data_IF_483719912140
#
_entry.id   IF_483719912140
#
_cell.length_a   1.000
_cell.length_b   1.000
_cell.length_c   1.000
_cell.angle_alpha   90.00
_cell.angle_beta   90.00
_cell.angle_gamma   90.00
#
_symmetry.space_group_name_H-M   'P 1'
#
loop_
_entity.id
_entity.type
_entity.pdbx_description
1 polymer ?
#
# COMPACT_ATOMS: atom_id res chain seq x y z
N UNK A 1 -11.21 -18.64 5.71
CA UNK A 1 -10.05 -17.52 5.75
C UNK A 1 -9.54 -16.61 7.01
N UNK A 2 -10.06 -15.97 7.48
CA UNK A 2 -10.22 -15.18 8.78
C UNK A 2 -9.33 -15.99 9.59
N UNK A 3 -9.30 -17.05 10.05
CA UNK A 3 -8.41 -18.13 10.76
C UNK A 3 -7.47 -18.12 10.55
N UNK A 4 -6.55 -18.22 9.32
CA UNK A 4 -5.58 -18.50 8.47
C UNK A 4 -4.95 -17.51 9.22
N UNK A 5 -5.08 -15.92 8.92
CA UNK A 5 -4.55 -14.72 9.32
C UNK A 5 -3.92 -14.73 11.06
N UNK A 6 -5.16 -14.95 11.63
CA UNK A 6 -5.51 -15.21 13.30
C UNK A 6 -4.17 -15.79 13.43
N UNK A 7 -4.29 -17.27 13.00
CA UNK A 7 -3.12 -18.18 12.82
C UNK A 7 -1.59 -17.76 12.40
N UNK A 8 -1.59 -17.25 11.54
CA UNK A 8 -0.14 -16.60 10.52
C UNK A 8 0.24 -15.52 12.11
N UNK A 9 -0.63 -14.85 12.91
CA UNK A 9 0.00 -13.50 13.71
C UNK A 9 0.15 -14.21 14.77
N UNK A 10 -0.65 -15.07 15.40
CA UNK A 10 -0.59 -15.98 16.47
C UNK A 10 1.05 -16.29 16.66
N UNK A 11 1.39 -16.98 15.30
CA UNK A 11 2.43 -17.90 14.93
C UNK A 11 4.03 -16.95 14.69
N UNK A 12 3.71 -15.66 14.27
CA UNK A 12 4.83 -14.68 14.44
C UNK A 12 5.14 -13.82 15.63
N UNK A 13 3.82 -13.75 16.23
CA UNK A 13 4.08 -13.57 17.98
C UNK A 13 4.50 -14.16 18.67
N UNK A 14 4.46 -15.60 18.41
CA UNK A 14 5.16 -16.68 19.37
C UNK A 14 6.24 -16.81 18.94
N UNK A 15 6.70 -16.55 17.62
CA UNK A 15 8.22 -16.86 16.61
C UNK A 15 8.87 -15.58 16.69
N UNK A 16 9.17 -14.34 17.33
CA UNK A 16 9.15 -12.94 17.26
C UNK A 16 10.72 -12.81 16.06
N UNK A 17 11.55 -13.81 16.51
CA UNK A 17 12.67 -13.88 15.20
C UNK A 17 12.72 -14.09 13.64
N UNK A 18 11.84 -15.23 13.83
CA UNK A 18 11.11 -15.08 12.07
C UNK A 18 10.39 -14.27 11.98
N UNK A 19 9.37 -13.62 12.72
CA UNK A 19 8.66 -12.29 12.14
C UNK A 19 9.36 -11.19 11.49
N UNK A 20 10.81 -10.89 12.50
CA UNK A 20 11.35 -10.01 11.78
C UNK A 20 12.31 -10.24 10.93
N UNK A 21 12.70 -11.36 10.55
CA UNK A 21 13.50 -12.33 9.48
C UNK A 21 12.37 -11.64 8.04
N UNK A 22 11.56 -12.38 8.42
CA UNK A 22 10.67 -12.09 6.95
C UNK A 22 10.14 -10.82 7.00
N UNK A 23 9.76 -9.93 7.66
CA UNK A 23 9.71 -8.69 7.91
C UNK A 23 11.05 -7.59 6.79
N UNK A 24 12.17 -8.32 7.74
CA UNK A 24 13.57 -7.73 6.69
C UNK A 24 14.12 -8.04 5.68
N UNK A 25 13.17 -9.37 5.46
CA UNK A 25 13.31 -10.21 3.90
C UNK A 25 12.49 -9.57 2.63
N UNK A 26 11.27 -9.06 3.29
CA UNK A 26 10.31 -8.10 2.86
C UNK A 26 11.04 -7.05 2.50
N UNK A 27 11.50 -6.12 3.25
CA UNK A 27 11.89 -4.87 2.62
C UNK A 27 13.13 -5.00 1.98
N UNK A 28 13.84 -6.09 1.89
CA UNK A 28 14.98 -6.51 0.75
C UNK A 28 14.17 -6.38 -0.60
N UNK A 29 13.37 -7.31 -0.41
CA UNK A 29 12.71 -7.56 -2.42
C UNK A 29 11.90 -6.19 -2.55
N UNK A 30 11.66 -5.74 -1.87
CA UNK A 30 10.75 -4.12 -2.05
C UNK A 30 11.86 -3.28 -2.44
N UNK A 31 13.03 -3.17 -1.60
CA UNK A 31 14.01 -2.14 -2.16
C UNK A 31 14.68 -2.70 -3.67
N UNK A 32 14.84 -3.90 -3.88
CA UNK A 32 15.10 -4.50 -4.71
C UNK A 32 14.58 -3.99 -6.13
N UNK A 33 13.30 -4.49 -5.87
CA UNK A 33 12.47 -4.54 -6.94
C UNK A 33 11.94 -3.03 -7.58
N UNK A 34 12.03 -1.67 -6.31
CA UNK A 34 12.06 -0.19 -6.86
C UNK A 34 13.30 -0.04 -7.26
N UNK A 35 14.25 0.11 -6.87
CA UNK A 35 16.02 0.46 -7.54
C UNK A 35 16.10 -0.04 -9.12
N UNK A 36 15.84 -1.77 -8.93
CA UNK A 36 16.28 -2.93 -9.83
C UNK A 36 15.09 -2.97 -10.71
N UNK A 37 14.02 -3.27 -10.71
CA UNK A 37 13.10 -4.20 -11.26
C UNK A 37 12.44 -3.62 -12.68
N UNK A 38 12.28 -2.41 -12.80
CA UNK A 38 12.75 -2.02 -14.65
C UNK A 38 14.10 -2.25 -15.63
N UNK A 39 15.24 -3.35 -14.74
CA UNK A 39 16.27 -3.46 -15.45
C UNK A 39 16.01 -4.81 -15.52
N UNK A 40 15.45 -5.61 -14.61
CA UNK A 40 15.58 -7.16 -14.42
C UNK A 40 14.97 -7.58 -15.53
N UNK A 41 15.18 -9.43 -15.81
CA UNK A 41 14.26 -9.86 -16.38
C UNK A 41 13.13 -10.55 -16.23
N UNK A 42 12.10 -10.42 -16.96
CA UNK A 42 10.94 -10.99 -16.59
C UNK A 42 10.83 -11.88 -15.64
N UNK A 43 11.52 -12.85 -15.59
CA UNK A 43 11.52 -14.18 -14.75
C UNK A 43 11.81 -13.84 -13.61
N UNK A 44 12.91 -13.00 -13.32
CA UNK A 44 13.37 -12.63 -12.07
C UNK A 44 12.56 -11.98 -11.48
N UNK A 45 11.89 -11.05 -12.00
CA UNK A 45 10.94 -9.91 -11.52
C UNK A 45 9.49 -10.86 -11.31
N UNK A 46 9.41 -11.46 -11.69
CA UNK A 46 7.87 -12.34 -11.52
C UNK A 46 8.42 -12.98 -10.22
N UNK A 47 9.18 -14.06 -9.98
CA UNK A 47 9.44 -14.25 -8.89
C UNK A 47 9.71 -13.73 -7.39
N UNK A 48 10.58 -12.44 -7.37
CA UNK A 48 10.86 -11.17 -6.22
C UNK A 48 9.35 -11.18 -6.44
N UNK A 49 8.49 -10.25 -7.17
CA UNK A 49 7.32 -9.73 -6.71
C UNK A 49 6.34 -11.05 -6.73
N UNK A 50 6.58 -12.43 -6.69
CA UNK A 50 5.60 -13.28 -6.05
C UNK A 50 5.42 -13.71 -4.54
N UNK A 51 7.08 -13.83 -4.49
CA UNK A 51 7.74 -13.88 -3.19
C UNK A 51 6.76 -12.45 -2.27
N UNK A 52 7.63 -11.06 -2.72
CA UNK A 52 7.18 -10.03 -1.71
C UNK A 52 5.03 -10.25 -1.80
N UNK A 53 4.67 -10.61 -2.55
CA UNK A 53 3.37 -10.45 -2.64
C UNK A 53 3.09 -11.46 -0.97
N UNK A 54 3.64 -12.73 -1.39
CA UNK A 54 2.84 -13.61 -0.05
C UNK A 54 3.70 -13.20 1.54
N UNK A 55 4.85 -12.50 1.05
CA UNK A 55 5.23 -12.11 2.61
C UNK A 55 3.88 -10.92 2.95
N UNK A 56 3.70 -10.02 1.86
CA UNK A 56 2.78 -9.31 2.39
C UNK A 56 1.62 -9.34 2.82
N UNK A 57 1.41 -10.37 1.86
CA UNK A 57 -0.25 -11.57 2.89
C UNK A 57 -0.13 -11.81 4.46
N UNK A 58 1.45 -12.58 4.49
CA UNK A 58 1.60 -13.13 5.91
C UNK A 58 2.03 -12.16 6.73
N UNK A 59 2.73 -10.59 6.63
CA UNK A 59 3.62 -10.04 7.66
C UNK A 59 2.29 -8.91 7.90
N UNK A 60 1.73 -8.28 6.44
CA UNK A 60 1.01 -7.07 6.53
C UNK A 60 -0.48 -7.09 6.82
N UNK A 61 -0.91 -7.83 5.54
CA UNK A 61 -2.48 -8.20 5.70
C UNK A 61 -2.70 -8.75 6.98
N UNK A 62 -1.92 -9.92 7.39
CA UNK A 62 -2.12 -10.88 9.08
C UNK A 62 -2.81 -9.43 10.18
N UNK A 63 -1.92 -8.74 10.23
CA UNK A 63 -1.50 -7.85 11.30
C UNK A 63 -2.80 -6.67 10.29
N UNK A 64 -3.36 -6.21 9.68
CA UNK A 64 -4.34 -5.33 9.38
C UNK A 64 -5.69 -6.31 10.02
N UNK A 65 -6.15 -7.14 9.30
CA UNK A 65 -6.99 -7.64 9.55
C UNK A 65 -7.07 -8.05 10.92
N UNK A 66 -6.19 -8.70 11.64
CA UNK A 66 -6.45 -8.91 13.17
C UNK A 66 -6.66 -7.48 14.10
N UNK A 67 -5.90 -6.25 13.75
CA UNK A 67 -6.24 -4.92 14.36
C UNK A 67 -7.36 -4.74 14.52
N UNK A 68 -8.06 -4.61 12.92
CA UNK A 68 -8.92 -4.03 12.66
C UNK A 68 -10.32 -4.77 13.56
N UNK A 69 -10.29 -6.12 13.32
CA UNK A 69 -11.03 -6.88 14.38
C UNK A 69 -11.26 -6.92 15.48
N UNK A 70 -9.97 -7.00 16.46
CA UNK A 70 -9.67 -6.27 17.86
C UNK A 70 -10.34 -4.98 18.32
N UNK A 71 -10.11 -3.68 17.37
CA UNK A 71 -10.57 -2.84 17.53
C UNK A 71 -11.98 -2.66 16.97
N UNK A 72 -12.46 -2.96 16.24
CA UNK A 72 -14.27 -2.94 16.34
C UNK A 72 -14.80 -4.07 17.27
N UNK A 73 -14.23 -4.97 17.51
CA UNK A 73 -15.15 -6.21 18.46
C UNK A 73 -14.87 -5.96 20.10
N UNK A 74 -14.13 -4.59 20.36
CA UNK A 74 -14.20 -4.52 21.82
C UNK A 74 -15.76 -3.67 21.91
N UNK A 75 -16.40 -3.94 23.20
CA UNK A 75 -18.01 -3.51 23.16
C UNK A 75 -18.62 -4.39 22.42
N UNK A 76 -18.53 -4.85 21.04
CA UNK A 76 -19.67 -5.22 20.72
C UNK A 76 -20.66 -6.71 20.81
N UNK A 77 -21.65 -6.10 20.95
CA UNK A 77 -22.50 -7.18 21.44
C UNK A 77 -23.01 -8.18 20.49
N UNK A 78 -22.78 -8.07 18.48
CA UNK A 78 -23.01 -8.13 17.81
C UNK A 78 -21.72 -8.81 16.82
N UNK A 79 -21.26 -9.75 16.22
CA UNK A 79 -20.58 -10.23 15.35
C UNK A 79 -20.14 -9.78 14.27
N UNK A 80 -21.49 -9.57 13.74
CA UNK A 80 -21.92 -9.09 12.28
C UNK A 80 -21.26 -7.03 11.95
N UNK A 81 -21.41 -6.85 12.70
CA UNK A 81 -21.03 -5.09 12.69
C UNK A 81 -19.72 -4.95 12.61
N UNK A 82 -18.60 -5.59 13.43
CA UNK A 82 -17.02 -5.98 13.55
C UNK A 82 -16.60 -6.02 12.43
N UNK A 83 -17.48 -7.32 11.78
CA UNK A 83 -16.97 -8.02 10.65
C UNK A 83 -16.81 -7.14 9.37
N UNK A 84 -18.34 -5.93 9.12
CA UNK A 84 -18.64 -5.24 7.94
C UNK A 84 -18.13 -3.90 8.00
N UNK A 85 -17.34 -3.49 9.31
CA UNK A 85 -16.47 -2.28 9.31
C UNK A 85 -15.09 -2.45 9.07
N UNK A 86 -14.28 -3.74 9.50
CA UNK A 86 -13.31 -4.30 9.11
C UNK A 86 -13.30 -4.25 7.43
N UNK A 87 -14.02 -4.67 6.96
CA UNK A 87 -13.92 -4.99 5.12
C UNK A 87 -14.18 -3.87 4.73
N UNK A 88 -15.14 -3.01 5.34
CA UNK A 88 -15.02 -1.58 4.68
C UNK A 88 -13.94 -0.83 4.76
N UNK A 89 -13.23 -1.22 5.98
CA UNK A 89 -11.78 -0.30 5.60
C UNK A 89 -10.84 -0.65 5.13
N UNK A 90 -11.17 -2.31 4.68
CA UNK A 90 -9.80 -2.48 4.00
C UNK A 90 -10.52 -2.28 1.79
N UNK A 91 -11.87 -2.29 2.17
CA UNK A 91 -11.96 -1.84 0.37
C UNK A 91 -11.98 -0.44 0.52
N UNK A 92 -11.78 0.62 1.68
CA UNK A 92 -11.40 1.60 1.47
C UNK A 92 -10.58 2.28 0.32
N UNK A 93 -9.14 1.71 0.48
CA UNK A 93 -8.66 1.92 -0.34
C UNK A 93 -8.65 1.87 -1.73
N UNK A 94 -8.96 0.37 -2.34
CA UNK A 94 -9.48 0.19 -3.32
C UNK A 94 -10.13 0.21 -3.86
N UNK A 95 -11.29 1.55 -3.35
CA UNK A 95 -12.00 2.53 -4.13
C UNK A 95 -11.94 3.73 -4.83
N UNK A 96 -10.40 4.50 -3.34
CA UNK A 96 -9.41 5.58 -3.75
C UNK A 96 -8.80 4.82 -5.33
N UNK A 97 -8.26 4.06 -5.25
CA UNK A 97 -7.49 3.30 -6.26
C UNK A 97 -8.45 3.25 -7.48
N UNK A 98 -9.59 2.78 -7.52
CA UNK A 98 -10.68 2.65 -8.58
C UNK A 98 -10.71 4.47 -9.26
N UNK A 99 -11.39 5.40 -8.01
CA UNK A 99 -11.71 6.71 -8.51
C UNK A 99 -10.26 7.15 -9.39
N UNK A 100 -8.75 6.91 -8.80
CA UNK A 100 -7.80 7.53 -9.05
C UNK A 100 -7.63 7.34 -10.63
N UNK A 101 -7.71 6.05 -10.98
CA UNK A 101 -8.12 4.86 -12.34
C UNK A 101 -8.94 5.50 -13.22
N UNK A 102 -10.16 5.88 -12.79
CA UNK A 102 -10.95 6.63 -13.77
C UNK A 102 -10.48 7.97 -13.93
N UNK A 103 -10.19 8.69 -12.95
CA UNK A 103 -9.65 10.31 -12.63
C UNK A 103 -7.71 10.14 -14.18
N UNK A 104 -7.29 9.17 -14.11
CA UNK A 104 -5.96 9.23 -15.07
C UNK A 104 -6.75 8.79 -16.37
N UNK A 105 -7.77 7.83 -16.53
CA UNK A 105 -7.94 7.50 -18.01
C UNK A 105 -8.25 9.08 -18.94
N UNK A 106 -9.19 9.51 -18.07
CA UNK A 106 -10.06 10.94 -18.33
C UNK A 106 -9.15 11.82 -18.68
N UNK A 107 -7.47 11.53 -18.15
CA UNK A 107 -6.35 13.04 -18.09
C UNK A 107 -7.06 13.92 -17.36
N UNK A 108 -8.07 13.57 -15.83
CA UNK A 108 -8.37 14.73 -15.44
C UNK A 108 -7.09 15.35 -14.11
N UNK A 109 -6.31 14.17 -13.84
CA UNK A 109 -5.20 14.21 -13.02
C UNK A 109 -3.54 15.23 -14.01
N UNK A 110 -4.02 16.53 -12.95
CA UNK A 110 -2.98 17.38 -13.78
C UNK A 110 -1.56 17.25 -12.29
N UNK A 111 -0.51 16.69 -13.57
CA UNK A 111 0.53 16.10 -13.02
C UNK A 111 1.48 16.61 -12.03
N UNK A 112 1.70 18.36 -12.53
CA UNK A 112 2.36 19.40 -11.60
C UNK A 112 1.51 19.53 -10.64
N UNK A 113 0.30 19.67 -10.19
CA UNK A 113 -0.35 19.79 -8.88
C UNK A 113 0.08 18.18 -8.15
N UNK A 114 -0.12 17.07 -8.68
CA UNK A 114 0.19 15.65 -8.27
C UNK A 114 1.20 16.00 -7.19
N UNK A 115 2.27 16.04 -8.03
CA UNK A 115 3.99 16.70 -7.49
C UNK A 115 3.89 17.86 -6.49
N UNK A 116 3.14 18.63 -7.00
CA UNK A 116 3.47 19.54 -5.74
C UNK A 116 2.59 19.21 -4.60
N UNK A 117 1.34 18.42 -4.58
CA UNK A 117 0.47 18.39 -3.38
C UNK A 117 1.74 16.67 -2.57
N UNK A 118 2.39 16.02 -3.09
CA UNK A 118 3.37 15.16 -2.80
C UNK A 118 4.53 15.65 -1.99
N UNK A 119 5.22 16.81 -2.82
CA UNK A 119 6.08 17.04 -2.09
C UNK A 119 5.15 17.90 -0.37
N UNK A 120 4.58 18.82 -0.82
CA UNK A 120 4.11 19.75 0.02
C UNK A 120 3.44 18.58 1.69
N UNK A 121 2.72 17.44 1.52
CA UNK A 121 2.68 16.81 2.26
C UNK A 121 3.63 15.72 2.78
N UNK A 122 4.56 15.62 2.13
CA UNK A 122 5.90 15.04 2.35
C UNK A 122 7.11 16.07 3.33
N UNK A 123 6.84 17.29 3.37
CA UNK A 123 7.47 18.03 3.69
C UNK A 123 6.85 17.93 5.42
N UNK A 124 5.66 18.26 4.88
CA UNK A 124 4.75 18.60 6.30
C UNK A 124 4.84 17.06 7.67
N UNK A 125 4.39 15.60 6.55
CA UNK A 125 4.71 14.85 7.24
C UNK A 125 6.14 14.36 7.75
N UNK A 126 7.46 15.00 7.54
CA UNK A 126 8.84 14.89 8.06
C UNK A 126 8.57 16.10 9.01
N UNK A 127 8.19 16.99 9.08
CA UNK A 127 7.78 18.42 10.18
C UNK A 127 7.36 17.72 11.08
N UNK A 128 5.82 17.03 11.08
CA UNK A 128 5.40 16.31 12.20
C UNK A 128 5.73 15.46 12.76
N UNK A 129 6.55 14.64 12.06
CA UNK A 129 7.19 13.43 12.48
C UNK A 129 8.76 13.65 13.48
N UNK A 130 9.40 14.68 13.34
CA UNK A 130 10.33 15.52 13.91
C UNK A 130 9.54 15.55 15.28
N UNK A 131 8.37 17.32 15.05
CA UNK A 131 7.75 17.49 16.34
C UNK A 131 7.37 16.59 17.28
N UNK A 132 7.18 15.41 16.61
CA UNK A 132 6.35 13.91 17.59
C UNK A 132 7.47 13.43 18.15
N UNK A 133 8.53 13.18 17.98
CA UNK A 133 9.61 12.51 18.45
C UNK A 133 10.08 13.70 20.10
N UNK A 134 9.60 14.85 20.35
CA UNK A 134 9.91 16.11 21.07
C UNK A 134 8.51 16.51 22.00
N UNK A 135 7.40 15.81 21.42
CA UNK A 135 6.38 16.53 22.02
C UNK A 135 5.33 15.11 21.87
N UNK A 136 5.14 14.70 23.13
CA UNK A 136 4.07 13.23 23.02
C UNK A 136 2.55 13.47 23.14
N UNK A 137 2.17 14.27 22.01
CA UNK A 137 0.46 14.48 22.10
C UNK A 137 -0.20 13.55 20.75
N UNK A 138 -0.95 12.76 21.46
CA UNK A 138 -1.91 12.02 20.70
C UNK A 138 -2.68 12.47 19.79
N UNK A 139 -2.49 13.91 19.48
CA UNK A 139 -3.41 14.46 18.30
C UNK A 139 -2.41 14.43 17.26
N UNK A 140 -1.13 14.65 17.68
CA UNK A 140 0.27 14.86 16.75
C UNK A 140 0.04 13.36 16.14
N UNK A 141 0.57 12.34 17.14
CA UNK A 141 0.83 11.15 16.99
C UNK A 141 -0.73 10.71 15.60
N UNK A 142 -1.53 11.59 15.69
CA UNK A 142 -2.57 11.23 14.91
C UNK A 142 -2.39 11.54 13.48
N UNK A 143 -1.95 12.63 13.46
CA UNK A 143 -1.38 13.26 12.48
C UNK A 143 -0.66 12.70 11.40
N UNK A 144 0.34 11.77 11.96
CA UNK A 144 1.40 10.92 11.27
C UNK A 144 0.65 10.20 10.18
N UNK A 145 -0.11 9.02 10.56
CA UNK A 145 -1.08 8.29 9.68
C UNK A 145 -2.01 9.11 8.77
N UNK A 146 -2.80 10.13 9.11
CA UNK A 146 -3.01 11.07 8.18
C UNK A 146 -2.63 11.32 7.18
N UNK A 147 -1.51 11.92 7.21
CA UNK A 147 -0.62 12.52 6.19
C UNK A 147 0.31 10.99 5.09
N UNK A 148 0.41 10.23 6.18
CA UNK A 148 1.41 9.07 6.00
C UNK A 148 0.10 8.46 4.60
N UNK A 149 -1.25 8.14 4.74
CA UNK A 149 -2.34 8.19 4.07
C UNK A 149 -2.60 8.99 2.52
N UNK A 150 -2.44 10.17 3.14
CA UNK A 150 -2.88 11.12 2.29
C UNK A 150 -1.52 10.94 1.20
N UNK A 151 -0.38 10.76 1.34
CA UNK A 151 0.38 10.80 0.67
C UNK A 151 0.80 9.63 -0.18
N UNK A 152 0.28 8.25 0.20
CA UNK A 152 -0.04 7.08 -0.57
C UNK A 152 -1.21 7.25 -1.56
N UNK A 153 -2.26 7.88 -0.99
CA UNK A 153 -3.08 8.64 -2.38
C UNK A 153 -2.13 9.14 -3.25
N UNK A 154 -2.01 10.21 -3.32
CA UNK A 154 -0.87 11.11 -4.14
C UNK A 154 0.01 10.08 -4.94
N UNK A 155 0.82 8.72 -4.20
CA UNK A 155 1.37 8.13 -5.13
C UNK A 155 0.75 7.46 -5.72
N UNK A 156 -0.75 6.80 -5.82
CA UNK A 156 -1.31 5.42 -6.60
C UNK A 156 -2.19 7.03 -7.49
N UNK A 157 -2.09 8.50 -7.63
CA UNK A 157 -2.56 9.25 -8.58
C UNK A 157 -1.24 9.07 -9.39
N UNK A 158 -0.08 9.98 -9.08
CA UNK A 158 0.80 9.90 -10.16
C UNK A 158 1.09 8.41 -10.75
N UNK A 159 0.85 7.18 -10.10
CA UNK A 159 1.28 5.97 -11.02
C UNK A 159 0.20 5.58 -11.74
N UNK A 160 -1.12 5.67 -11.37
CA UNK A 160 -2.57 5.60 -12.39
C UNK A 160 -2.01 6.81 -13.62
N UNK A 161 -1.63 8.37 -13.67
CA UNK A 161 -1.41 8.50 -14.04
C UNK A 161 0.09 8.28 -15.30
N UNK A 162 0.97 7.83 -14.74
CA UNK A 162 2.06 6.77 -15.33
C UNK A 162 1.43 5.98 -16.35
N UNK A 163 0.72 4.92 -15.75
CA UNK A 163 0.19 3.90 -16.31
C UNK A 163 -0.68 4.30 -17.37
N UNK A 164 -1.67 5.07 -17.49
CA UNK A 164 -2.33 5.77 -18.31
C UNK A 164 -1.60 6.14 -19.80
N UNK A 165 -0.47 6.97 -18.76
CA UNK A 165 0.35 7.33 -20.42
C UNK A 165 1.10 6.27 -21.31
N UNK A 166 1.38 5.44 -20.82
CA UNK A 166 2.08 4.20 -21.16
C UNK A 166 1.25 3.58 -21.89
N UNK A 167 -0.01 2.97 -21.19
CA UNK A 167 -1.15 2.38 -22.03
C UNK A 167 -1.61 2.90 -23.44
N UNK A 168 -1.51 3.97 -23.27
CA UNK A 168 -1.75 5.49 -24.94
C UNK A 168 -0.42 5.21 -25.61
N UNK A 169 0.64 5.12 -24.90
CA UNK A 169 1.86 5.39 -26.17
C UNK A 169 1.84 3.77 -26.20
N UNK A 170 1.61 2.48 -25.72
CA UNK A 170 1.98 1.19 -26.14
C UNK A 170 0.80 0.87 -27.58
N UNK A 171 -0.10 1.26 -27.32
CA UNK A 171 -1.32 1.08 -28.25
C UNK A 171 -1.38 1.62 -29.20
N UNK A 172 -0.59 3.07 -29.40
CA UNK A 172 -0.16 3.73 -30.75
C UNK A 172 0.42 3.19 -31.24
N UNK A 173 1.73 2.42 -30.88
CA UNK A 173 3.22 1.58 -31.05
C UNK A 173 3.38 0.14 -31.27
N UNK A 174 2.36 -0.67 -31.10
CA UNK A 174 2.09 -2.22 -30.88
C UNK A 174 2.49 -2.47 -32.67
N UNK A 175 3.93 -2.98 -33.06
CA UNK A 175 4.40 -3.69 -34.12
C UNK A 175 5.34 -4.66 -33.76
N UNK A 176 5.93 -5.18 -32.57
CA UNK A 176 7.08 -6.40 -32.52
C UNK A 176 6.88 -6.79 -31.06
N UNK A 177 7.56 -8.33 -30.85
CA UNK A 177 7.39 -8.72 -29.90
C UNK A 177 8.29 -8.77 -28.89
N UNK A 178 9.29 -8.00 -28.92
CA UNK A 178 9.92 -6.82 -28.12
C UNK A 178 9.68 -6.10 -27.45
N UNK A 179 8.50 -5.45 -27.74
CA UNK A 179 7.61 -4.05 -26.83
C UNK A 179 6.54 -5.11 -26.59
N UNK A 180 5.74 -5.87 -26.64
CA UNK A 180 4.97 -7.46 -26.07
C UNK A 180 5.62 -7.40 -24.77
N UNK A 181 7.16 -7.77 -25.32
CA UNK A 181 7.84 -8.29 -23.23
C UNK A 181 8.27 -7.08 -22.62
N UNK A 182 8.39 -5.94 -23.27
CA UNK A 182 8.46 -4.98 -22.26
C UNK A 182 7.49 -4.44 -21.32
N UNK A 183 6.24 -4.16 -22.55
CA UNK A 183 4.77 -3.90 -21.59
C UNK A 183 4.57 -4.61 -20.70
N UNK A 184 4.74 -6.00 -21.03
CA UNK A 184 4.49 -7.33 -19.38
C UNK A 184 5.34 -6.98 -18.60
N UNK A 185 6.48 -6.67 -18.44
CA UNK A 185 7.22 -6.27 -17.40
C UNK A 185 6.79 -5.11 -16.43
N UNK A 186 6.26 -3.77 -17.69
CA UNK A 186 6.29 -2.92 -16.96
C UNK A 186 4.65 -3.21 -16.32
N UNK A 187 4.29 -3.80 -16.72
CA UNK A 187 2.36 -4.23 -16.07
C UNK A 187 2.93 -4.51 -15.01
N UNK A 188 3.70 -5.72 -15.00
CA UNK A 188 3.91 -6.49 -13.36
C UNK A 188 4.51 -5.32 -12.42
N UNK A 189 5.74 -4.63 -13.11
CA UNK A 189 6.42 -3.77 -11.77
C UNK A 189 5.12 -2.42 -11.33
N UNK A 190 3.89 -2.03 -12.15
CA UNK A 190 2.84 -1.22 -11.73
C UNK A 190 2.02 -1.53 -10.94
N UNK A 191 2.22 -3.17 -11.14
CA UNK A 191 0.74 -3.86 -10.35
C UNK A 191 1.36 -4.11 -9.02
N UNK A 192 2.75 -4.79 -9.03
CA UNK A 192 4.01 -4.63 -7.60
C UNK A 192 3.15 -3.25 -6.88
N UNK A 193 3.89 -2.31 -7.46
CA UNK A 193 3.98 -0.76 -7.08
C UNK A 193 2.44 -0.91 -6.69
N UNK A 194 1.82 -0.79 -7.02
CA UNK A 194 -0.05 -0.05 -6.91
C UNK A 194 -0.24 -0.96 -5.53
N UNK A 195 0.08 -2.59 -5.74
CA UNK A 195 -0.37 -3.34 -4.41
C UNK A 195 0.47 -2.58 -3.24
N UNK A 196 1.20 -2.40 -3.17
CA UNK A 196 2.53 -1.85 -2.27
C UNK A 196 1.77 -0.41 -1.93
N UNK A 197 1.31 0.76 -2.72
CA UNK A 197 0.57 1.49 -2.74
C UNK A 197 -0.92 1.17 -1.75
N UNK A 198 -1.41 0.32 -2.10
CA UNK A 198 -2.37 0.18 -1.41
C UNK A 198 -2.24 -0.88 0.20
N UNK A 199 -1.10 -1.48 0.31
CA UNK A 199 -1.03 -1.87 1.62
C UNK A 199 -0.69 -1.12 2.61
N UNK A 200 0.30 0.11 1.94
CA UNK A 200 0.90 1.56 3.01
C UNK A 200 -0.78 2.39 3.35
N UNK A 201 -1.65 2.34 2.77
CA UNK A 201 -2.40 3.02 2.68
C UNK A 201 -3.77 2.45 3.83
N UNK A 202 -3.60 1.14 3.38
CA UNK A 202 -4.83 0.40 4.46
C UNK A 202 -3.83 0.39 5.96
N UNK A 203 -2.22 0.25 6.05
CA UNK A 203 -2.23 0.34 7.14
C UNK A 203 -1.95 1.67 8.17
N UNK A 204 -1.73 2.87 7.18
CA UNK A 204 -2.01 3.94 7.97
C UNK A 204 -3.60 4.23 8.40
N UNK A 205 -4.89 3.84 7.11
CA UNK A 205 -5.84 3.38 7.88
C UNK A 205 -6.63 2.76 9.07
N UNK A 206 -5.80 1.98 9.18
CA UNK A 206 -5.75 0.97 10.06
C UNK A 206 -5.18 1.40 11.43
N UNK A 207 -4.04 2.33 11.14
CA UNK A 207 -3.87 3.46 12.67
C UNK A 207 -4.41 4.44 13.06
N UNK A 208 -5.40 5.00 11.83
CA UNK A 208 -6.30 6.12 12.08
C UNK A 208 -7.05 5.85 12.97
N UNK A 209 -7.68 4.67 12.57
CA UNK A 209 -9.14 4.13 12.88
C UNK A 209 -8.67 3.52 14.30
N UNK A 210 -7.58 2.85 14.70
CA UNK A 210 -7.29 2.56 16.01
C UNK A 210 -7.17 4.08 17.11
N UNK A 211 -6.45 4.98 16.69
CA UNK A 211 -6.56 5.91 17.48
C UNK A 211 -7.41 6.81 17.65
N UNK A 212 -8.71 7.01 16.42
CA UNK A 212 -9.56 7.60 17.12
C UNK A 212 -10.97 7.14 17.82
N UNK A 213 -10.37 5.45 18.07
CA UNK A 213 -11.57 4.66 18.98
C UNK A 213 -10.61 4.63 20.38
N UNK A 214 -9.31 5.29 20.61
CA UNK A 214 -9.11 4.83 21.88
C UNK A 214 -8.42 6.28 22.23
#
# INVERSE_FOLDING_TARGET
>A
MLVFFSHALVFMKQNIFLALGLSFLLIIFIFVEFIVGPRMSFWTQLVIITLSMVLFGIVVLSFAIVELLETFAKGAQNINLPLAQTFGVIIAPIVIMAIMAILAYFDLIKIKIAYALTIFIFISFLFIWIISSFIFSSWLYSLIPAFGFALMVCYMAIDWWLISRYNKAFNATVSNEATKKEFMKLTIYFGFKLAYDYLWALIYLVKLIRLAKN
#
